data_IF_876781673667
#
_entry.id   IF_876781673667
#
_cell.length_a   1.000
_cell.length_b   1.000
_cell.length_c   1.000
_cell.angle_alpha   90.00
_cell.angle_beta   90.00
_cell.angle_gamma   90.00
#
_symmetry.space_group_name_H-M   'P 1'
#
loop_
_entity.id
_entity.type
_entity.pdbx_description
1 polymer ?
#
# COMPACT_ATOMS: atom_id res chain seq x y z
N UNK A 1 17.74 -2.60 6.13
CA UNK A 1 16.53 -1.53 5.99
C UNK A 1 16.93 -0.49 5.02
N UNK A 2 16.26 -1.51 3.56
CA UNK A 2 16.65 -0.55 2.09
C UNK A 2 15.50 0.02 2.67
N UNK A 3 15.30 1.30 2.37
CA UNK A 3 14.38 2.78 2.48
C UNK A 3 14.14 2.76 1.10
N UNK A 4 13.69 1.99 0.04
CA UNK A 4 13.31 2.03 -1.26
C UNK A 4 11.44 2.11 -0.50
N UNK A 5 11.33 2.91 -0.83
CA UNK A 5 9.71 3.80 -0.86
C UNK A 5 8.70 3.49 -1.49
N UNK A 6 8.45 1.74 -0.74
CA UNK A 6 7.25 0.66 -1.24
C UNK A 6 6.56 1.12 -0.17
N UNK A 7 4.68 1.01 -0.90
CA UNK A 7 3.68 1.20 -0.14
C UNK A 7 3.75 3.11 -0.63
N UNK A 8 2.80 3.23 0.25
CA UNK A 8 1.52 4.90 -0.22
C UNK A 8 2.46 5.91 -0.80
N UNK A 9 3.83 6.44 0.09
CA UNK A 9 4.94 7.46 0.10
C UNK A 9 5.52 7.05 -1.30
N UNK A 10 5.67 5.66 -1.65
CA UNK A 10 6.51 5.23 -2.99
C UNK A 10 5.52 5.78 -4.12
N UNK A 11 4.40 5.52 -3.94
CA UNK A 11 3.55 6.04 -5.28
C UNK A 11 2.70 7.15 -5.40
N UNK A 12 2.83 7.84 -3.68
CA UNK A 12 2.55 9.49 -4.21
C UNK A 12 3.29 10.55 -3.63
N UNK A 13 4.49 10.49 -4.19
CA UNK A 13 5.80 11.05 -3.61
C UNK A 13 5.32 12.72 -2.98
N UNK A 14 4.51 13.13 -3.88
CA UNK A 14 4.42 14.36 -4.22
C UNK A 14 3.50 14.31 -3.00
N UNK A 15 2.55 13.55 -2.72
CA UNK A 15 1.20 14.16 -1.55
C UNK A 15 1.82 13.25 -0.17
N UNK A 16 3.30 13.00 -0.09
CA UNK A 16 3.75 12.51 1.37
C UNK A 16 3.53 13.62 2.59
N UNK A 17 3.22 14.72 2.06
CA UNK A 17 2.79 15.70 3.11
C UNK A 17 1.40 15.53 3.67
N UNK A 18 0.42 15.60 2.16
CA UNK A 18 -0.86 15.15 2.62
C UNK A 18 -1.19 13.99 3.86
N UNK A 19 -0.22 12.92 3.37
CA UNK A 19 -0.35 11.02 3.63
C UNK A 19 -0.01 11.69 5.19
N UNK A 20 0.99 12.44 5.86
CA UNK A 20 1.22 12.56 7.07
C UNK A 20 0.00 13.03 8.03
N UNK A 21 -0.61 14.07 7.20
CA UNK A 21 -1.43 15.10 7.69
C UNK A 21 -3.05 14.35 8.24
N UNK A 22 -3.02 13.25 7.22
CA UNK A 22 -4.27 12.33 7.06
C UNK A 22 -4.04 11.13 8.40
N UNK A 23 -2.98 10.29 8.76
CA UNK A 23 -2.17 9.42 9.53
C UNK A 23 -1.86 9.88 11.23
N UNK A 24 -2.16 11.14 10.69
CA UNK A 24 -2.47 12.22 11.77
C UNK A 24 -3.85 12.50 12.73
N UNK A 25 -4.75 12.73 11.94
CA UNK A 25 -5.85 12.89 11.88
C UNK A 25 -6.68 12.15 12.07
N UNK A 26 -6.71 10.81 10.93
CA UNK A 26 -7.42 9.92 10.77
C UNK A 26 -6.91 8.59 11.32
N UNK A 27 -7.32 8.03 11.72
CA UNK A 27 -7.28 6.91 12.61
C UNK A 27 -7.12 5.03 11.56
N UNK A 28 -8.35 6.09 10.62
CA UNK A 28 -9.11 5.06 9.70
C UNK A 28 -7.76 4.99 8.47
N UNK A 29 -7.00 6.37 8.03
CA UNK A 29 -6.03 6.13 7.31
C UNK A 29 -5.08 5.40 7.14
N UNK A 30 -4.74 5.76 8.59
CA UNK A 30 -3.47 5.00 9.04
C UNK A 30 -3.35 3.13 8.82
N UNK A 31 -5.02 2.91 9.30
CA UNK A 31 -4.55 1.67 8.88
C UNK A 31 -5.42 1.07 7.50
N UNK A 32 -6.01 1.79 6.53
CA UNK A 32 -5.77 1.46 5.14
C UNK A 32 -4.24 1.77 4.32
N UNK A 33 -3.54 2.30 5.14
CA UNK A 33 -1.83 2.68 4.25
C UNK A 33 -1.04 1.89 4.93
N UNK A 34 -1.19 0.94 5.89
CA UNK A 34 -0.48 0.22 7.22
C UNK A 34 -1.19 -1.30 5.86
N UNK A 35 -2.22 -1.50 5.79
CA UNK A 35 -2.57 -2.50 5.00
C UNK A 35 -2.34 -2.83 3.26
N UNK A 36 -2.37 -1.69 2.96
CA UNK A 36 -1.54 -1.36 1.94
C UNK A 36 -0.05 -1.84 1.46
N UNK A 37 0.70 -1.23 2.06
CA UNK A 37 2.16 -1.72 2.12
C UNK A 37 1.81 -3.20 2.66
N UNK A 38 1.43 -3.54 3.76
CA UNK A 38 1.80 -5.22 4.08
C UNK A 38 1.25 -6.01 2.56
N UNK A 39 0.25 -5.79 1.94
CA UNK A 39 0.18 -6.47 0.47
C UNK A 39 0.97 -5.83 -0.41
N UNK A 40 1.49 -4.93 -0.54
CA UNK A 40 2.75 -4.70 -1.54
C UNK A 40 4.00 -5.07 -1.02
N UNK A 41 4.37 -5.03 0.19
CA UNK A 41 5.39 -5.95 0.59
C UNK A 41 5.15 -7.69 0.32
N UNK A 42 4.35 -7.90 0.94
CA UNK A 42 4.02 -9.50 0.65
C UNK A 42 3.82 -9.97 -1.27
N UNK A 43 3.46 -9.16 -1.91
CA UNK A 43 3.14 -9.15 -3.41
C UNK A 43 4.72 -8.85 -3.85
N UNK A 44 5.89 -8.37 -3.41
CA UNK A 44 7.09 -8.67 -3.62
C UNK A 44 7.78 -9.48 -3.26
N UNK A 45 7.96 -10.00 -2.18
CA UNK A 45 8.25 -10.85 -1.93
C UNK A 45 7.85 -12.51 -2.31
N UNK A 46 6.25 -12.43 -2.83
CA UNK A 46 6.06 -13.64 -3.73
C UNK A 46 6.76 -13.34 -5.26
N UNK A 47 7.12 -12.26 -5.50
CA UNK A 47 6.99 -12.04 -7.17
C UNK A 47 9.10 -11.77 -6.85
N UNK A 48 9.66 -11.80 -5.82
CA UNK A 48 11.29 -12.35 -5.73
C UNK A 48 11.74 -13.77 -5.77
N UNK A 49 10.04 -14.38 -5.32
CA UNK A 49 10.46 -16.10 -5.07
C UNK A 49 10.83 -16.13 -3.72
N UNK A 50 10.70 -15.05 -2.89
CA UNK A 50 10.69 -15.27 -1.27
C UNK A 50 9.83 -16.53 -0.97
N UNK A 51 8.78 -16.00 -0.74
CA UNK A 51 7.00 -16.68 -0.73
C UNK A 51 6.79 -17.68 -1.57
N UNK A 52 6.65 -18.98 -1.37
CA UNK A 52 5.55 -19.56 -2.83
C UNK A 52 4.12 -19.44 -2.45
N UNK A 53 4.09 -18.34 -3.75
CA UNK A 53 2.02 -18.32 -3.60
C UNK A 53 1.38 -18.84 -4.51
N UNK A 54 0.33 -19.48 -4.98
CA UNK A 54 -0.34 -20.21 -5.51
C UNK A 54 -0.84 -18.83 -6.54
N UNK A 55 -1.22 -18.43 -7.87
CA UNK A 55 -1.54 -18.01 -8.64
C UNK A 55 -2.93 -16.92 -8.07
N UNK A 56 -3.61 -17.36 -7.94
CA UNK A 56 -5.29 -17.41 -7.20
C UNK A 56 -5.18 -16.28 -5.93
N UNK A 57 -4.10 -16.74 -5.34
CA UNK A 57 -3.48 -16.15 -3.87
C UNK A 57 -2.79 -14.30 -4.73
N UNK A 58 -2.23 -14.47 -5.15
CA UNK A 58 -1.16 -13.38 -6.10
C UNK A 58 -2.50 -12.79 -6.72
N UNK A 59 -3.35 -13.09 -7.59
CA UNK A 59 -4.54 -12.38 -8.40
C UNK A 59 -5.40 -11.86 -7.22
N UNK A 60 -5.96 -12.02 -5.97
CA UNK A 60 -6.57 -11.40 -4.83
C UNK A 60 -5.80 -10.87 -4.58
N UNK A 61 -4.66 -10.77 -3.79
CA UNK A 61 -3.49 -9.58 -3.53
C UNK A 61 -3.62 -8.05 -3.66
N UNK A 62 -3.34 -8.34 -5.69
CA UNK A 62 -3.27 -7.56 -6.58
C UNK A 62 -4.39 -6.48 -6.43
N UNK A 63 -5.95 -7.39 -6.53
CA UNK A 63 -7.02 -6.77 -6.40
C UNK A 63 -7.27 -6.01 -4.85
N UNK A 64 -6.96 -6.47 -4.16
CA UNK A 64 -7.24 -6.12 -2.50
C UNK A 64 -6.08 -4.45 -2.25
N UNK A 65 -4.64 -4.85 -3.01
CA UNK A 65 -3.80 -3.62 -3.43
C UNK A 65 -4.45 -2.54 -4.35
N UNK A 66 -5.38 -2.79 -5.15
CA UNK A 66 -6.12 -2.00 -6.11
C UNK A 66 -6.74 -1.03 -5.36
N UNK A 67 -7.81 -2.01 -4.91
CA UNK A 67 -8.57 -1.19 -4.06
C UNK A 67 -8.30 -0.26 -2.86
N UNK A 68 -7.63 -0.98 -2.18
CA UNK A 68 -6.95 -0.15 -1.58
C UNK A 68 -5.92 1.51 -1.84
N UNK A 69 -5.55 1.27 -2.77
CA UNK A 69 -4.54 2.61 -3.77
C UNK A 69 -5.94 3.44 -3.83
N UNK A 70 -6.69 2.98 -4.69
CA UNK A 70 -8.16 3.77 -4.80
C UNK A 70 -8.51 4.66 -3.91
N UNK A 71 -8.84 3.85 -3.02
CA UNK A 71 -9.20 4.46 -1.31
C UNK A 71 -8.54 5.32 -1.36
N UNK A 72 -7.31 4.98 -0.68
CA UNK A 72 -6.33 6.30 -0.63
C UNK A 72 -5.94 7.03 -1.32
N UNK A 73 -6.23 7.36 -2.42
CA UNK A 73 -6.26 8.05 -3.42
C UNK A 73 -7.46 8.89 -3.59
N UNK A 74 -8.36 8.20 -3.37
CA UNK A 74 -9.80 9.56 -3.19
C UNK A 74 -9.79 9.85 -1.82
N UNK A 75 -9.21 9.68 -0.79
CA UNK A 75 -8.97 10.85 0.72
C UNK A 75 -8.01 11.43 0.29
N UNK A 76 -6.33 11.35 -0.65
CA UNK A 76 -5.72 12.68 -0.82
C UNK A 76 -6.15 13.35 -1.53
N UNK A 77 -7.50 13.07 -2.63
CA UNK A 77 -7.92 13.94 -3.80
C UNK A 77 -9.02 14.77 -2.84
N UNK A 78 -9.70 14.30 -2.03
CA UNK A 78 -10.73 15.13 -1.11
C UNK A 78 -10.39 16.49 -0.29
#
# INVERSE_FOLDING_TARGET
>A
MTHLPLGLAGDFPESVGRIFELEAEEGDFVQLAEAYEAITLELQEIECGIEPACHAYVAQLRRQRDTLRETLFARLSA
#
